data_IF_362214656448
#
_entry.id   IF_362214656448
#
_cell.length_a   1.000
_cell.length_b   1.000
_cell.length_c   1.000
_cell.angle_alpha   90.00
_cell.angle_beta   90.00
_cell.angle_gamma   90.00
#
_symmetry.space_group_name_H-M   'P 1'
#
loop_
_entity.id
_entity.type
_entity.pdbx_description
1 polymer ?
#
# COMPACT_ATOMS: atom_id res chain seq x y z
N UNK A 1 19.87 18.96 8.19
CA UNK A 1 19.01 19.15 8.81
C UNK A 1 17.97 19.90 7.78
N UNK A 2 16.94 19.44 7.37
CA UNK A 2 16.06 19.83 6.55
C UNK A 2 14.83 20.74 7.14
N UNK A 3 14.87 21.48 7.28
CA UNK A 3 14.22 22.67 8.04
C UNK A 3 13.49 23.54 7.82
N UNK A 4 12.49 22.89 7.51
CA UNK A 4 11.09 23.99 7.21
C UNK A 4 11.06 23.34 5.64
N UNK A 5 11.17 22.13 4.99
CA UNK A 5 10.03 21.75 3.51
C UNK A 5 8.53 21.64 4.38
N UNK A 6 7.53 22.97 3.15
CA UNK A 6 5.93 22.44 3.45
C UNK A 6 6.00 21.47 3.04
N UNK A 7 5.12 20.41 3.67
CA UNK A 7 4.98 19.53 2.72
C UNK A 7 3.12 19.24 3.05
N UNK A 8 2.89 19.26 2.19
CA UNK A 8 1.08 19.18 1.70
C UNK A 8 0.86 18.45 0.81
N UNK A 9 -0.46 18.08 1.08
CA UNK A 9 -1.22 16.83 0.14
C UNK A 9 -1.34 15.11 1.21
N UNK A 10 -1.18 15.79 2.48
CA UNK A 10 -1.56 14.95 3.74
C UNK A 10 -3.32 14.70 3.51
N UNK A 11 -3.36 13.35 3.66
CA UNK A 11 -5.04 13.67 4.15
C UNK A 11 -5.57 13.56 5.20
N UNK A 12 -6.15 15.15 5.79
CA UNK A 12 -6.81 14.91 6.73
C UNK A 12 -7.55 14.10 7.51
N UNK A 13 -7.55 13.87 8.82
CA UNK A 13 -7.86 12.60 9.36
C UNK A 13 -9.54 12.61 9.51
N UNK A 14 -10.25 13.45 9.15
CA UNK A 14 -11.72 14.29 9.10
C UNK A 14 -12.10 13.60 7.37
N UNK A 15 -11.30 13.37 7.02
CA UNK A 15 -11.39 12.92 5.42
C UNK A 15 -11.68 10.99 5.39
N UNK A 16 -11.24 10.91 6.27
CA UNK A 16 -10.87 8.90 6.67
C UNK A 16 -12.53 8.58 6.90
N UNK A 17 -13.02 7.22 6.15
CA UNK A 17 -14.28 6.53 6.67
C UNK A 17 -14.21 6.13 7.45
N UNK A 18 -15.15 6.61 8.28
CA UNK A 18 -15.81 6.99 9.60
C UNK A 18 -15.27 5.59 10.47
N UNK A 19 -15.08 3.97 10.08
CA UNK A 19 -14.79 3.02 11.11
C UNK A 19 -15.16 1.90 9.69
N UNK A 20 -15.75 1.70 9.00
CA UNK A 20 -15.99 0.16 8.30
C UNK A 20 -14.74 -0.45 7.26
N UNK A 21 -13.81 0.69 7.32
CA UNK A 21 -12.69 0.53 6.30
C UNK A 21 -11.86 -0.85 7.57
N UNK A 22 -11.73 -0.69 8.73
CA UNK A 22 -11.19 -1.54 9.58
C UNK A 22 -11.12 -3.18 9.07
N UNK A 23 -11.89 -3.61 8.00
CA UNK A 23 -11.41 -5.33 7.40
C UNK A 23 -11.12 -5.28 6.30
N UNK A 24 -10.75 -4.19 5.50
CA UNK A 24 -10.07 -4.50 4.15
C UNK A 24 -9.26 -2.86 3.81
N UNK A 25 -7.81 -2.65 4.21
CA UNK A 25 -7.17 -2.14 3.41
C UNK A 25 -5.97 -2.49 3.21
N UNK A 26 -4.82 -1.85 2.57
CA UNK A 26 -3.38 -1.77 2.42
C UNK A 26 -2.98 -0.57 2.04
N UNK A 27 -2.18 -0.58 3.69
CA UNK A 27 -0.72 0.28 3.42
C UNK A 27 0.33 0.37 2.98
N UNK A 28 0.55 1.19 2.23
CA UNK A 28 1.78 1.16 1.09
C UNK A 28 2.84 2.05 1.42
N UNK A 29 4.22 1.68 1.59
CA UNK A 29 5.37 2.51 1.38
C UNK A 29 6.23 2.48 0.15
N UNK A 30 5.99 3.60 -0.34
CA UNK A 30 7.09 3.25 -1.98
C UNK A 30 8.36 4.93 -1.78
N UNK A 31 9.02 4.26 -1.96
CA UNK A 31 10.43 4.74 -1.51
C UNK A 31 10.54 5.15 -3.57
N UNK A 32 10.77 6.59 -3.69
CA UNK A 32 10.50 7.18 -4.96
C UNK A 32 11.69 7.76 -5.46
N UNK A 33 12.76 7.89 -6.51
CA UNK A 33 14.22 8.55 -6.95
C UNK A 33 13.10 9.84 -8.42
N UNK A 34 13.23 10.56 -8.01
CA UNK A 34 12.78 12.00 -8.65
C UNK A 34 14.05 12.50 -9.73
N UNK A 35 13.88 12.38 -10.96
CA UNK A 35 15.15 13.37 -11.47
C UNK A 35 14.45 14.92 -11.69
N UNK A 36 15.48 16.08 -11.50
CA UNK A 36 15.06 17.65 -11.93
C UNK A 36 15.38 16.97 -13.46
N UNK A 37 14.31 17.58 -14.61
CA UNK A 37 14.70 18.20 -15.89
C UNK A 37 15.46 18.43 -16.62
N UNK A 38 16.57 17.84 -17.09
CA UNK A 38 17.73 18.89 -17.43
C UNK A 38 18.18 20.09 -18.06
N UNK A 39 16.58 20.80 -18.63
CA UNK A 39 16.30 22.00 -18.95
C UNK A 39 16.64 23.24 -17.19
N UNK A 40 16.00 22.35 -16.23
CA UNK A 40 16.00 22.71 -14.55
C UNK A 40 17.50 22.86 -13.94
N UNK A 41 17.65 23.76 -13.14
CA UNK A 41 18.56 23.96 -12.38
C UNK A 41 18.74 23.21 -11.19
N UNK A 42 19.80 22.94 -11.04
CA UNK A 42 20.38 21.87 -9.86
C UNK A 42 19.38 23.03 -8.47
N UNK A 43 19.17 21.89 -7.65
CA UNK A 43 18.56 22.06 -6.18
C UNK A 43 19.24 22.73 -5.28
N UNK A 44 19.41 23.71 -4.51
CA UNK A 44 19.91 24.31 -3.24
C UNK A 44 19.44 24.22 -1.79
N UNK A 45 17.90 23.88 -2.18
CA UNK A 45 16.91 23.65 -1.12
C UNK A 45 15.36 23.59 -1.87
N UNK A 46 14.77 22.37 -1.00
CA UNK A 46 13.57 22.32 -1.30
C UNK A 46 12.72 23.06 -0.52
N UNK A 47 11.64 23.95 -1.04
CA UNK A 47 10.92 24.69 -0.29
C UNK A 47 9.69 24.00 -0.33
N UNK A 48 9.06 23.41 -1.00
CA UNK A 48 7.56 22.64 -0.55
C UNK A 48 7.61 21.15 -1.43
N UNK A 49 7.02 20.32 -1.08
CA UNK A 49 6.81 18.86 -1.38
C UNK A 49 5.30 18.84 -1.17
N UNK A 50 4.49 18.54 -2.70
CA UNK A 50 2.68 18.33 -2.59
C UNK A 50 3.10 17.37 -3.28
N UNK A 51 2.29 15.73 -2.89
CA UNK A 51 1.79 14.92 -3.15
C UNK A 51 0.42 14.43 -3.05
N UNK A 52 -0.27 13.96 -4.29
CA UNK A 52 -1.67 13.37 -4.62
C UNK A 52 -1.79 12.26 -5.34
N UNK A 53 -2.57 11.41 -4.60
CA UNK A 53 -2.44 9.97 -5.12
C UNK A 53 -3.56 9.70 -6.20
N UNK A 54 -3.81 9.05 -6.80
CA UNK A 54 -5.50 9.32 -7.77
C UNK A 54 -5.37 8.17 -8.07
N UNK A 55 -6.39 7.29 -8.04
CA UNK A 55 -6.90 6.21 -8.98
C UNK A 55 -7.43 6.16 -10.15
N UNK A 56 -7.11 5.55 -11.06
CA UNK A 56 -7.23 5.54 -12.45
C UNK A 56 -8.32 4.42 -12.96
N UNK A 57 -8.09 3.07 -12.30
CA UNK A 57 -8.57 2.38 -12.64
C UNK A 57 -9.22 0.96 -11.30
N UNK A 58 -9.53 -0.30 -11.62
CA UNK A 58 -9.23 -0.70 -10.84
C UNK A 58 -10.46 -2.15 -11.03
N UNK A 59 -10.19 -3.44 -10.93
CA UNK A 59 -10.79 -4.41 -10.97
C UNK A 59 -10.80 -5.44 -9.79
N UNK A 60 -11.80 -6.35 -9.72
CA UNK A 60 -11.73 -7.45 -8.93
C UNK A 60 -10.71 -8.69 -9.69
N UNK A 61 -10.29 -9.54 -9.13
CA UNK A 61 -9.25 -10.85 -9.72
C UNK A 61 -9.52 -11.52 -8.81
N UNK A 62 -10.27 -12.87 -9.51
CA UNK A 62 -10.32 -14.18 -8.39
C UNK A 62 -8.92 -14.72 -8.44
N UNK A 63 -9.02 -15.24 -7.18
CA UNK A 63 -7.00 -15.93 -6.81
C UNK A 63 -7.01 -16.74 -6.10
N UNK A 64 -6.17 -17.77 -6.36
CA UNK A 64 -6.29 -18.67 -4.76
C UNK A 64 -6.40 -18.55 -3.33
N UNK A 65 -6.12 -17.01 -3.20
CA UNK A 65 -6.34 -17.00 -1.56
C UNK A 65 -7.67 -16.27 -1.40
N UNK A 66 -8.61 -15.81 -2.54
CA UNK A 66 -9.96 -15.04 -2.69
C UNK A 66 -9.80 -14.16 -3.58
N UNK A 67 -10.41 -12.87 -3.52
CA UNK A 67 -10.97 -12.23 -4.69
C UNK A 67 -9.91 -10.84 -3.93
N UNK A 68 -9.33 -10.28 -5.02
CA UNK A 68 -8.01 -9.23 -4.92
C UNK A 68 -8.56 -8.22 -5.95
N UNK A 69 -9.05 -6.94 -4.93
CA UNK A 69 -9.26 -5.57 -5.70
C UNK A 69 -7.80 -5.25 -5.98
N UNK A 70 -7.77 -5.32 -7.48
CA UNK A 70 -6.58 -4.66 -8.49
C UNK A 70 -6.64 -3.29 -8.56
N UNK A 71 -5.99 -2.09 -8.47
CA UNK A 71 -5.76 -1.04 -8.81
C UNK A 71 -4.61 -0.72 -9.38
N UNK A 72 -5.05 0.11 -10.51
CA UNK A 72 -4.08 1.30 -10.96
C UNK A 72 -4.19 2.57 -10.75
N UNK A 73 -2.98 3.23 -10.94
CA UNK A 73 -3.27 5.17 -10.49
C UNK A 73 -2.26 5.60 -10.73
N UNK A 74 -1.95 7.05 -10.62
CA UNK A 74 -0.71 7.84 -10.36
C UNK A 74 -0.27 8.22 -8.91
N UNK A 75 0.57 8.61 -8.39
CA UNK A 75 1.24 9.56 -8.10
C UNK A 75 1.56 11.27 -8.65
N UNK A 76 1.29 11.92 -8.15
CA UNK A 76 1.35 13.26 -8.76
C UNK A 76 1.88 13.90 -7.90
N UNK A 77 3.41 14.58 -8.13
CA UNK A 77 4.38 14.95 -6.88
C UNK A 77 4.64 16.14 -7.84
N UNK A 78 4.15 17.41 -6.86
CA UNK A 78 5.02 18.81 -7.47
C UNK A 78 6.41 18.77 -6.32
N UNK A 79 7.09 19.72 -6.63
CA UNK A 79 8.50 19.52 -5.54
C UNK A 79 8.82 21.48 -6.03
N UNK A 80 8.55 22.32 -5.71
CA UNK A 80 8.99 24.04 -5.35
C UNK A 80 10.62 24.02 -4.48
N UNK A 81 10.94 24.19 -5.32
CA UNK A 81 12.82 24.61 -5.07
C UNK A 81 13.59 25.86 -5.33
N UNK A 82 14.84 26.11 -4.40
CA UNK A 82 15.48 27.28 -4.65
C UNK A 82 16.40 26.54 -5.40
N UNK A 83 17.14 27.18 -6.75
CA UNK A 83 17.90 26.94 -7.82
C UNK A 83 19.39 27.34 -7.11
N UNK A 84 20.53 26.22 -7.01
CA UNK A 84 21.55 26.16 -6.90
C UNK A 84 22.11 27.26 -8.34
N UNK A 85 21.81 28.72 -7.93
CA UNK A 85 22.64 29.84 -8.67
C UNK A 85 22.33 31.21 -8.21
N UNK A 86 23.55 32.11 -8.56
CA UNK A 86 23.81 32.94 -8.23
C UNK A 86 22.45 33.94 -7.82
N UNK A 87 21.13 33.67 -8.46
CA UNK A 87 20.17 34.14 -8.68
C UNK A 87 19.40 33.78 -7.52
N UNK A 88 19.41 32.34 -7.07
CA UNK A 88 18.81 31.66 -5.90
C UNK A 88 16.88 31.52 -6.64
N UNK A 89 16.68 31.18 -7.97
CA UNK A 89 15.66 31.57 -8.28
C UNK A 89 14.70 30.17 -8.16
N UNK A 90 13.19 30.68 -7.94
CA UNK A 90 12.19 29.71 -7.08
C UNK A 90 11.79 29.06 -8.61
N UNK A 91 11.88 27.85 -8.65
CA UNK A 91 11.13 26.93 -9.60
C UNK A 91 10.69 25.93 -9.15
N UNK A 92 9.80 24.93 -10.06
CA UNK A 92 9.17 23.58 -9.71
C UNK A 92 8.78 22.66 -10.81
N UNK A 93 8.95 21.73 -10.07
CA UNK A 93 8.89 20.05 -11.00
C UNK A 93 7.78 19.86 -10.60
N UNK A 94 8.05 18.81 -11.57
CA UNK A 94 5.81 18.16 -11.84
C UNK A 94 6.52 16.14 -12.27
N UNK A 95 5.98 15.27 -11.52
CA UNK A 95 6.36 14.27 -12.01
C UNK A 95 4.81 13.37 -12.53
N UNK A 96 4.53 12.19 -12.81
CA UNK A 96 2.81 11.73 -12.54
C UNK A 96 3.60 9.90 -12.51
N UNK A 97 3.68 9.26 -11.68
CA UNK A 97 5.01 7.93 -11.52
C UNK A 97 3.03 7.14 -11.17
N UNK A 98 3.09 6.21 -12.55
CA UNK A 98 1.80 4.91 -12.13
C UNK A 98 2.52 4.05 -10.95
N UNK A 99 1.52 4.15 -10.69
CA UNK A 99 1.50 2.60 -9.29
C UNK A 99 0.41 1.50 -9.71
N UNK A 100 0.74 0.37 -8.42
CA UNK A 100 -0.02 -0.99 -9.16
C UNK A 100 -0.08 -1.51 -8.04
N UNK A 101 -1.32 -1.74 -7.35
CA UNK A 101 -1.46 -2.29 -6.13
C UNK A 101 -2.92 -3.15 -5.82
N UNK A 102 -2.70 -4.21 -4.90
CA UNK A 102 -3.88 -4.63 -4.19
C UNK A 102 -4.27 -4.90 -3.24
N UNK A 103 -5.58 -5.31 -2.79
CA UNK A 103 -6.07 -4.97 -1.23
C UNK A 103 -6.83 -6.59 -1.48
N UNK A 104 -6.38 -7.67 -0.29
CA UNK A 104 -7.01 -8.92 -0.70
C UNK A 104 -7.94 -8.45 0.47
N UNK A 105 -9.36 -8.83 -0.24
CA UNK A 105 -10.56 -9.39 0.15
C UNK A 105 -11.28 -10.59 0.88
N UNK A 106 -9.87 -11.08 1.75
CA UNK A 106 -10.43 -12.39 2.44
C UNK A 106 -11.86 -12.16 2.97
N UNK A 107 -12.46 -13.25 2.70
CA UNK A 107 -13.43 -13.70 3.52
C UNK A 107 -15.01 -13.67 2.16
N UNK A 108 -14.79 -12.85 1.59
CA UNK A 108 -15.65 -12.45 0.00
C UNK A 108 -15.25 -13.57 -1.19
N UNK A 109 -16.53 -14.13 -1.68
CA UNK A 109 -16.60 -14.87 -2.88
C UNK A 109 -16.46 -14.03 -4.12
N UNK A 110 -16.31 -15.06 -5.17
CA UNK A 110 -15.87 -14.10 -6.26
C UNK A 110 -17.24 -14.03 -6.51
N UNK A 111 -17.95 -14.71 -7.58
CA UNK A 111 -19.10 -15.17 -8.17
C UNK A 111 -20.17 -14.41 -7.75
N UNK A 112 -20.59 -13.67 -6.49
CA UNK A 112 -21.37 -13.06 -6.22
C UNK A 112 -21.69 -11.93 -5.26
N UNK A 113 -20.23 -11.36 -5.61
CA UNK A 113 -19.17 -9.87 -4.75
C UNK A 113 -19.17 -9.57 -6.09
N UNK A 114 -18.83 -9.32 -7.58
CA UNK A 114 -18.49 -8.84 -8.26
C UNK A 114 -18.27 -7.53 -8.65
N UNK A 115 -19.62 -7.23 -8.04
CA UNK A 115 -19.65 -5.39 -7.71
C UNK A 115 -20.12 -4.87 -6.66
N UNK A 116 -19.79 -5.33 -5.50
CA UNK A 116 -19.73 -4.99 -3.71
C UNK A 116 -18.71 -3.91 -3.87
N UNK A 117 -17.66 -3.36 -4.66
CA UNK A 117 -17.16 -2.50 -4.50
C UNK A 117 -17.70 -0.99 -4.63
N UNK A 118 -18.01 0.13 -3.68
CA UNK A 118 -19.06 0.92 -3.87
C UNK A 118 -18.32 2.31 -4.43
N UNK A 119 -16.77 2.18 -3.70
CA UNK A 119 -15.65 3.05 -4.29
C UNK A 119 -14.43 2.31 -3.68
N UNK A 120 -13.52 3.32 -3.55
CA UNK A 120 -11.90 3.31 -3.51
C UNK A 120 -11.57 4.63 -2.76
N UNK A 121 -11.36 4.97 -1.64
CA UNK A 121 -10.76 5.53 -0.57
C UNK A 121 -9.46 5.18 -0.32
N UNK A 122 -8.35 6.55 -0.92
CA UNK A 122 -6.74 7.05 -0.87
C UNK A 122 -6.21 7.57 -0.04
N UNK A 123 -5.76 7.48 0.84
CA UNK A 123 -5.50 8.40 2.01
C UNK A 123 -3.49 8.77 2.05
N UNK A 124 -3.52 9.77 1.43
CA UNK A 124 -1.83 10.09 1.70
C UNK A 124 -1.80 10.37 3.22
N UNK A 125 -0.97 9.32 4.14
CA UNK A 125 -0.40 9.41 5.26
C UNK A 125 1.29 10.26 5.67
N UNK A 126 2.08 10.35 5.28
CA UNK A 126 3.01 10.68 4.60
C UNK A 126 3.59 10.89 3.74
N UNK A 127 4.13 11.79 3.94
CA UNK A 127 5.65 12.11 2.77
C UNK A 127 6.67 12.55 3.44
N UNK A 128 7.95 11.83 3.37
CA UNK A 128 9.28 11.92 3.54
C UNK A 128 10.10 12.10 2.85
N UNK A 129 11.22 13.26 2.60
CA UNK A 129 12.09 13.50 1.84
C UNK A 129 13.55 13.18 2.74
N UNK A 130 13.93 12.06 1.79
CA UNK A 130 15.17 11.40 2.96
C UNK A 130 16.23 11.93 2.51
N UNK A 131 16.55 12.01 0.77
CA UNK A 131 17.78 13.08 0.58
C UNK A 131 17.40 13.47 -0.59
N UNK A 132 17.99 14.65 -0.79
CA UNK A 132 18.49 15.32 -1.89
C UNK A 132 19.87 15.74 -2.16
N UNK A 133 20.24 15.49 -3.95
CA UNK A 133 21.79 16.13 -4.17
C UNK A 133 21.51 16.28 -5.48
N UNK A 134 21.65 17.85 -5.79
CA UNK A 134 21.33 18.41 -7.15
C UNK A 134 20.39 18.44 -7.65
N UNK A 135 20.33 17.48 -8.58
CA UNK A 135 19.47 17.57 -9.67
C UNK A 135 18.32 15.81 -9.25
N UNK A 136 18.10 15.06 -8.34
CA UNK A 136 18.09 14.06 -7.36
C UNK A 136 17.53 13.85 -6.43
N UNK A 137 16.26 13.80 -5.91
CA UNK A 137 15.50 13.90 -5.25
C UNK A 137 14.71 12.51 -4.63
N UNK A 138 14.92 12.00 -3.53
CA UNK A 138 14.84 10.37 -2.75
C UNK A 138 13.79 10.71 -1.78
N UNK A 139 12.43 10.51 -2.38
CA UNK A 139 11.34 10.58 -1.47
C UNK A 139 10.94 9.26 -1.09
N UNK A 140 10.05 9.21 0.44
CA UNK A 140 9.22 8.21 0.65
C UNK A 140 8.05 8.38 0.79
N UNK A 141 6.43 7.96 0.25
CA UNK A 141 5.13 8.27 0.27
C UNK A 141 4.83 6.89 1.25
N UNK A 142 3.90 7.54 2.76
CA UNK A 142 3.27 6.66 3.10
C UNK A 142 1.78 6.91 2.86
N UNK A 143 0.75 5.66 1.82
CA UNK A 143 -0.54 5.84 1.69
C UNK A 143 -1.46 4.32 2.04
N UNK A 144 -2.68 4.82 2.69
CA UNK A 144 -3.44 3.46 3.13
C UNK A 144 -4.66 3.45 1.17
N UNK A 145 -5.01 1.95 1.26
CA UNK A 145 -6.22 2.43 0.52
C UNK A 145 -7.09 1.64 1.04
N UNK A 146 -8.23 2.09 1.16
CA UNK A 146 -9.36 1.09 1.80
C UNK A 146 -10.83 1.06 0.61
N UNK A 147 -10.75 0.19 0.01
CA UNK A 147 -12.32 -0.09 -0.43
C UNK A 147 -13.77 -0.02 0.37
N UNK A 148 -14.44 1.08 -0.05
CA UNK A 148 -15.93 0.96 0.43
C UNK A 148 -16.44 -0.14 0.09
N UNK A 149 -17.07 -1.18 0.52
CA UNK A 149 -17.99 -2.05 0.19
C UNK A 149 -19.44 -1.57 0.52
N UNK A 150 -20.32 -2.13 -1.06
CA UNK A 150 -21.65 -2.37 -0.15
C UNK A 150 -21.79 -2.73 0.67
N UNK A 151 -23.09 -2.67 1.70
CA UNK A 151 -23.48 -3.20 2.77
C UNK A 151 -24.45 -4.31 2.08
N UNK A 152 -23.94 -5.55 1.93
CA UNK A 152 -24.83 -6.83 1.04
C UNK A 152 -24.97 -7.89 2.97
N UNK A 153 -26.91 -7.86 3.03
CA UNK A 153 -26.79 -8.95 4.18
C UNK A 153 -26.77 -9.86 3.77
N UNK A 154 -25.51 -11.01 4.12
CA UNK A 154 -25.56 -12.10 3.68
C UNK A 154 -25.35 -12.97 2.40
N UNK A 155 -24.51 -12.81 1.52
CA UNK A 155 -24.13 -14.17 0.82
C UNK A 155 -23.83 -15.10 1.37
N UNK A 156 -24.93 -16.17 0.81
CA UNK A 156 -25.28 -17.46 1.51
C UNK A 156 -23.73 -18.38 1.29
N UNK A 157 -23.23 -18.32 -0.46
CA UNK A 157 -22.15 -19.06 -0.44
C UNK A 157 -20.67 -18.04 0.12
N UNK A 158 -20.92 -16.74 0.80
CA UNK A 158 -19.54 -16.48 1.58
C UNK A 158 -19.38 -16.98 2.98
N UNK A 159 -21.20 -17.25 4.03
CA UNK A 159 -21.06 -18.36 4.68
C UNK A 159 -20.07 -19.83 4.30
N UNK A 160 -20.46 -19.98 3.62
CA UNK A 160 -20.11 -21.47 3.09
C UNK A 160 -18.41 -21.61 2.85
N UNK A 161 -18.37 -20.64 1.72
CA UNK A 161 -16.87 -20.24 1.60
C UNK A 161 -15.88 -19.73 2.49
N UNK A 162 -16.23 -19.35 3.46
CA UNK A 162 -15.32 -19.29 4.92
C UNK A 162 -15.12 -21.03 6.01
N UNK A 163 -16.11 -21.62 5.61
CA UNK A 163 -16.11 -23.04 5.99
C UNK A 163 -15.44 -24.20 4.92
N UNK A 164 -14.84 -23.94 3.92
CA UNK A 164 -14.37 -24.39 2.74
C UNK A 164 -13.54 -23.89 2.54
N UNK A 165 -12.67 -22.48 2.98
CA UNK A 165 -11.63 -21.72 2.66
C UNK A 165 -9.96 -22.67 2.39
N UNK A 166 -9.21 -22.95 2.00
CA UNK A 166 -8.23 -23.85 1.19
C UNK A 166 -7.07 -22.98 2.94
N UNK A 167 -7.59 -21.95 3.21
CA UNK A 167 -6.98 -21.14 3.96
C UNK A 167 -7.07 -21.50 5.59
N UNK A 168 -8.53 -22.09 5.81
CA UNK A 168 -8.48 -22.67 7.02
C UNK A 168 -7.18 -23.77 7.62
N UNK A 169 -6.86 -24.83 7.09
CA UNK A 169 -5.97 -25.22 7.01
C UNK A 169 -4.59 -24.63 7.62
N UNK A 170 -4.42 -23.60 6.74
CA UNK A 170 -3.10 -22.82 7.64
C UNK A 170 -3.15 -21.95 8.40
N UNK A 171 -4.13 -21.00 9.24
CA UNK A 171 -4.99 -20.92 9.80
C UNK A 171 -4.65 -21.63 10.73
N UNK A 172 -5.62 -22.87 10.71
CA UNK A 172 -5.05 -24.16 11.77
C UNK A 172 -3.90 -24.16 11.97
N UNK A 173 -3.01 -24.58 10.85
CA UNK A 173 -1.86 -24.69 11.57
C UNK A 173 -1.05 -23.39 12.31
N UNK A 174 -1.58 -22.22 12.02
CA UNK A 174 -0.12 -21.08 12.66
C UNK A 174 -1.07 -20.82 14.33
N UNK A 175 -2.48 -20.94 13.96
CA UNK A 175 -3.27 -21.39 15.48
C UNK A 175 -2.13 -22.61 16.19
N UNK A 176 -2.07 -23.77 15.88
CA UNK A 176 -1.46 -24.93 16.27
C UNK A 176 -0.24 -24.25 16.54
N UNK A 177 0.89 -23.70 15.98
CA UNK A 177 2.44 -23.44 15.93
C UNK A 177 2.44 -22.42 17.17
N UNK A 178 1.44 -21.73 17.27
CA UNK A 178 1.52 -20.78 18.56
C UNK A 178 0.98 -21.22 19.96
N UNK A 179 -0.07 -22.27 19.67
CA UNK A 179 -0.23 -23.03 20.48
C UNK A 179 0.96 -23.75 21.43
N UNK A 180 1.29 -24.67 20.73
CA UNK A 180 3.14 -25.30 20.80
C UNK A 180 4.32 -24.70 21.78
N UNK A 181 4.25 -23.59 21.15
CA UNK A 181 5.01 -22.22 21.00
C UNK A 181 5.24 -21.90 23.01
N UNK A 182 3.67 -21.72 23.04
CA UNK A 182 3.20 -21.70 24.54
C UNK A 182 3.38 -22.56 25.58
N UNK A 183 3.23 -23.97 24.96
CA UNK A 183 3.12 -24.96 25.82
C UNK A 183 4.12 -25.53 26.14
N UNK A 184 5.19 -25.23 25.13
CA UNK A 184 6.80 -25.30 25.52
C UNK A 184 7.30 -24.47 26.08
N UNK A 185 7.26 -23.74 27.06
CA UNK A 185 7.90 -22.23 27.55
C UNK A 185 9.50 -23.14 27.36
N UNK A 186 10.10 -22.07 26.55
CA UNK A 186 11.88 -22.01 26.76
C UNK A 186 12.95 -23.16 25.40
N UNK A 187 13.30 -21.97 24.95
CA UNK A 187 14.50 -22.32 23.97
C UNK A 187 14.72 -24.05 23.69
N UNK A 188 14.72 -23.95 22.05
CA UNK A 188 14.67 -25.00 21.18
C UNK A 188 15.26 -24.16 19.85
N UNK A 189 16.39 -24.65 19.08
CA UNK A 189 17.40 -23.91 18.24
C UNK A 189 16.73 -24.05 16.63
N UNK A 190 16.91 -23.19 15.87
CA UNK A 190 17.05 -23.29 14.44
C UNK A 190 17.47 -24.90 14.49
N UNK A 191 16.42 -25.87 13.66
CA UNK A 191 16.37 -26.98 12.40
C UNK A 191 15.30 -28.23 12.34
N UNK A 192 14.68 -27.75 11.32
CA UNK A 192 13.42 -28.07 10.87
C UNK A 192 12.95 -27.66 9.58
N UNK A 193 14.19 -27.25 8.61
CA UNK A 193 13.73 -27.63 7.43
C UNK A 193 14.82 -28.27 6.91
N UNK A 194 14.14 -29.62 6.93
CA UNK A 194 14.55 -30.75 5.12
C UNK A 194 13.46 -31.93 5.21
N UNK A 195 12.35 -32.34 6.08
CA UNK A 195 11.66 -33.63 6.00
C UNK A 195 10.93 -33.85 5.18
N UNK A 196 9.97 -32.56 4.58
CA UNK A 196 8.58 -33.02 3.91
C UNK A 196 8.35 -32.92 2.16
N UNK A 197 10.25 -32.79 1.56
CA UNK A 197 9.52 -32.41 0.64
C UNK A 197 9.96 -33.55 -0.76
N UNK A 198 9.52 -34.65 -0.31
CA UNK A 198 9.77 -36.05 -1.27
C UNK A 198 8.66 -36.64 -0.97
N UNK A 199 7.70 -36.79 -1.38
CA UNK A 199 6.53 -37.60 -1.48
C UNK A 199 5.01 -37.62 -2.18
N UNK A 200 5.21 -36.57 -3.60
CA UNK A 200 4.21 -36.45 -4.14
C UNK A 200 4.72 -36.04 -5.70
N UNK A 201 5.23 -37.46 -6.45
CA UNK A 201 5.26 -37.32 -7.89
C UNK A 201 5.49 -38.69 -8.11
N UNK A 202 4.41 -39.92 -7.80
CA UNK A 202 4.21 -40.79 -9.33
C UNK A 202 2.75 -40.71 -9.67
#
# INVERSE_FOLDING_TARGET
MFDNISITGITSLDKYPNSKCEKYYKQCLDDIMLCIPDEKPDIECINEVNAKICIEDYSVLNTILGPKLFITGKKNIKIIYTADNCQQSLHSAHWSIPFCEFVLLKDLCYDECKDIIESIFIGLENICVRHFEKNIIDISLLFIICPKLYNFSYCQDCRNYCNNNPNKYYQDIEEYIYREDKAYGGNASHDFYDSKWNKHYK
#
